data_IF_058153809665
#
_entry.id   IF_058153809665
#
_cell.length_a   1.000
_cell.length_b   1.000
_cell.length_c   1.000
_cell.angle_alpha   90.00
_cell.angle_beta   90.00
_cell.angle_gamma   90.00
#
_symmetry.space_group_name_H-M   'P 1'
#
loop_
_entity.id
_entity.type
_entity.pdbx_description
1 polymer ?
#
# COMPACT_ATOMS: atom_id res chain seq x y z
N UNK A 1 -14.46 -1.87 34.27
CA UNK A 1 -13.32 -2.83 33.29
C UNK A 1 -13.67 -3.36 32.15
N UNK A 2 -15.29 -3.67 32.25
CA UNK A 2 -15.83 -4.37 30.57
C UNK A 2 -15.41 -3.10 29.60
N UNK A 3 -15.99 -1.70 29.81
CA UNK A 3 -16.64 -1.03 28.83
C UNK A 3 -15.02 -0.14 28.85
N UNK A 4 -14.11 -0.62 29.21
CA UNK A 4 -12.36 0.15 29.43
C UNK A 4 -11.87 -0.41 28.26
N UNK A 5 -11.75 -2.20 27.93
CA UNK A 5 -11.31 -2.85 27.42
C UNK A 5 -12.05 -2.77 26.14
N UNK A 6 -13.11 -2.61 25.47
CA UNK A 6 -13.93 -2.35 24.71
C UNK A 6 -14.16 -0.96 23.89
N UNK A 7 -13.94 0.30 24.85
CA UNK A 7 -13.03 0.98 24.60
C UNK A 7 -11.73 0.95 24.04
N UNK A 8 -10.59 0.51 24.32
CA UNK A 8 -9.34 0.25 23.89
C UNK A 8 -9.57 -0.36 23.01
N UNK A 9 -10.26 -1.87 22.87
CA UNK A 9 -10.37 -2.39 21.41
C UNK A 9 -10.61 -2.03 20.49
N UNK A 10 -11.77 -1.01 20.38
CA UNK A 10 -12.13 0.45 19.56
C UNK A 10 -11.29 1.23 19.10
N UNK A 11 -10.65 1.83 19.76
CA UNK A 11 -9.38 2.60 19.47
C UNK A 11 -8.44 1.94 18.83
N UNK A 12 -8.33 0.61 18.98
CA UNK A 12 -7.17 -0.28 18.52
C UNK A 12 -7.55 -0.19 16.94
N UNK A 13 -8.36 -0.66 16.95
CA UNK A 13 -9.43 -1.02 15.69
C UNK A 13 -9.34 0.03 14.75
N UNK A 14 -9.54 1.27 15.05
CA UNK A 14 -9.84 2.78 14.25
C UNK A 14 -8.13 3.44 13.67
N UNK A 15 -7.45 2.78 14.20
CA UNK A 15 -6.08 2.98 14.14
C UNK A 15 -5.25 1.59 13.09
N UNK A 16 -6.12 1.25 12.42
CA UNK A 16 -5.24 -0.13 11.81
C UNK A 16 -5.57 0.07 10.26
N UNK A 17 -6.05 1.12 9.57
CA UNK A 17 -5.91 1.57 8.06
C UNK A 17 -4.82 1.68 7.82
N UNK A 18 -4.05 1.49 6.91
CA UNK A 18 -2.71 1.37 6.30
C UNK A 18 -2.86 2.68 5.36
N UNK A 19 -2.23 4.04 5.34
CA UNK A 19 -1.97 4.87 5.00
C UNK A 19 -0.88 5.43 4.65
N UNK A 20 -1.02 6.16 3.38
CA UNK A 20 0.35 6.75 2.62
C UNK A 20 0.69 8.16 3.27
N UNK A 21 2.27 8.25 3.38
CA UNK A 21 2.67 9.38 4.46
C UNK A 21 2.31 10.62 2.72
N UNK A 22 3.21 11.41 3.90
CA UNK A 22 2.83 12.94 2.67
C UNK A 22 4.27 12.70 1.66
N UNK A 23 4.92 12.24 1.78
CA UNK A 23 5.87 12.24 0.90
C UNK A 23 5.39 10.89 -0.26
N UNK A 24 4.87 10.11 -0.08
CA UNK A 24 4.58 8.93 -0.69
C UNK A 24 3.00 9.30 -1.79
N UNK A 25 1.79 10.41 -1.07
CA UNK A 25 1.51 10.97 -1.82
C UNK A 25 1.75 11.69 -2.35
N UNK A 26 2.46 12.27 -2.19
CA UNK A 26 3.28 13.68 -2.97
C UNK A 26 4.24 13.19 -4.62
N UNK A 27 4.90 11.75 -4.22
CA UNK A 27 5.41 11.09 -5.19
C UNK A 27 4.07 10.11 -6.35
N UNK A 28 3.30 9.64 -5.53
CA UNK A 28 1.73 9.40 -6.16
C UNK A 28 1.40 10.19 -6.96
N UNK A 29 1.17 11.98 -6.45
CA UNK A 29 0.58 12.65 -7.68
C UNK A 29 1.54 12.94 -8.71
N UNK A 30 2.63 13.11 -8.61
CA UNK A 30 3.73 13.46 -9.98
C UNK A 30 3.63 11.97 -10.58
N UNK A 31 3.23 10.84 -10.30
CA UNK A 31 3.80 9.57 -11.17
C UNK A 31 1.78 9.70 -11.94
N UNK A 32 1.07 10.55 -11.29
CA UNK A 32 -0.27 9.92 -11.59
C UNK A 32 -0.42 11.47 -12.67
N UNK A 33 0.21 12.74 -12.51
CA UNK A 33 0.52 13.63 -13.52
C UNK A 33 0.71 13.24 -14.81
N UNK A 34 1.68 12.34 -14.45
CA UNK A 34 2.22 11.83 -15.59
C UNK A 34 1.24 10.57 -16.22
N UNK A 35 -0.16 10.17 -15.71
CA UNK A 35 -0.71 9.13 -16.47
C UNK A 35 -0.63 7.91 -15.76
N UNK A 36 0.67 7.81 -15.16
CA UNK A 36 1.20 6.39 -14.05
C UNK A 36 0.29 6.10 -12.92
N UNK A 37 -0.54 5.15 -13.25
CA UNK A 37 -1.55 4.61 -12.44
C UNK A 37 -1.62 2.98 -11.82
N UNK A 38 -1.84 2.54 -10.30
CA UNK A 38 -2.29 1.51 -10.28
C UNK A 38 -2.77 0.35 -11.30
N UNK A 39 -3.89 1.34 -11.63
CA UNK A 39 -4.44 0.78 -13.15
C UNK A 39 -3.92 1.17 -14.65
N UNK A 40 -3.13 1.66 -14.35
CA UNK A 40 -2.53 2.03 -15.54
C UNK A 40 -1.36 2.03 -15.35
N UNK A 41 -0.30 1.34 -15.13
CA UNK A 41 1.26 0.95 -15.06
C UNK A 41 2.09 1.43 -16.23
N UNK A 42 3.30 1.62 -16.32
CA UNK A 42 3.88 1.34 -17.03
C UNK A 42 4.94 0.18 -17.37
N UNK A 43 5.26 -0.39 -18.28
CA UNK A 43 5.88 -1.73 -18.53
C UNK A 43 5.37 -2.89 -17.71
N UNK A 44 5.86 -3.56 -16.93
CA UNK A 44 6.06 -4.85 -15.91
C UNK A 44 5.51 -4.87 -14.51
N UNK A 45 4.75 -3.90 -14.14
CA UNK A 45 4.43 -3.83 -12.79
C UNK A 45 3.15 -4.21 -12.77
N UNK A 46 2.88 -5.14 -11.82
CA UNK A 46 2.01 -6.27 -11.05
C UNK A 46 1.77 -5.58 -9.74
N UNK A 47 0.26 -5.83 -9.96
CA UNK A 47 -0.64 -4.92 -8.45
C UNK A 47 -0.14 -6.40 -7.39
N UNK A 48 0.63 -6.36 -6.13
CA UNK A 48 0.33 -7.32 -4.80
C UNK A 48 -0.50 -7.53 -4.88
N UNK A 49 -1.79 -7.13 -4.28
CA UNK A 49 -3.24 -7.40 -3.94
C UNK A 49 -3.94 -7.01 -4.41
N UNK A 50 -5.30 -7.66 -4.27
CA UNK A 50 -6.50 -7.32 -4.79
C UNK A 50 -7.53 -6.68 -3.94
N UNK A 51 -7.87 -5.42 -4.15
CA UNK A 51 -8.84 -4.96 -3.04
C UNK A 51 -10.41 -6.03 -2.87
N UNK A 52 -10.82 -6.59 -4.16
CA UNK A 52 -11.80 -7.24 -4.14
C UNK A 52 -11.44 -8.40 -3.31
N UNK A 53 -10.41 -9.13 -3.91
CA UNK A 53 -9.90 -10.65 -3.14
C UNK A 53 -10.23 -10.28 -1.40
N UNK A 54 -9.03 -9.02 -1.20
CA UNK A 54 -9.30 -8.89 0.41
C UNK A 54 -10.38 -8.42 1.04
N UNK A 55 -11.42 -7.64 0.50
CA UNK A 55 -12.88 -7.60 0.94
C UNK A 55 -13.67 -8.64 0.85
N UNK A 56 -13.51 -9.79 -0.22
CA UNK A 56 -14.36 -10.59 -0.18
C UNK A 56 -13.93 -11.67 0.55
N UNK A 57 -12.86 -12.05 0.80
CA UNK A 57 -12.05 -12.95 1.90
C UNK A 57 -12.64 -12.70 3.07
N UNK A 58 -12.49 -11.37 3.57
CA UNK A 58 -12.69 -10.55 4.92
C UNK A 58 -14.20 -11.09 5.41
N UNK A 59 -15.52 -11.37 4.55
CA UNK A 59 -16.80 -12.00 5.01
C UNK A 59 -16.23 -13.38 5.66
N UNK A 60 -15.66 -13.92 5.32
CA UNK A 60 -15.00 -15.18 6.64
C UNK A 60 -13.91 -14.21 7.52
N UNK A 61 -14.05 -14.71 8.76
CA UNK A 61 -13.12 -13.45 9.92
C UNK A 61 -12.03 -13.28 9.83
N UNK A 62 -11.41 -12.17 9.77
CA UNK A 62 -9.83 -12.13 9.66
C UNK A 62 -9.03 -12.53 8.03
N UNK A 63 -9.80 -14.03 7.56
CA UNK A 63 -9.16 -14.32 6.04
C UNK A 63 -8.92 -13.16 5.02
N UNK A 64 -9.00 -11.98 4.83
CA UNK A 64 -8.78 -10.88 3.86
C UNK A 64 -7.25 -10.31 4.69
N UNK A 65 -7.28 -10.26 5.82
CA UNK A 65 -6.13 -9.64 6.47
C UNK A 65 -5.09 -10.34 6.24
N UNK A 66 -5.58 -11.91 6.65
CA UNK A 66 -4.10 -12.64 6.93
C UNK A 66 -3.88 -12.78 5.14
N UNK A 67 -4.48 -12.91 4.54
CA UNK A 67 -4.07 -12.41 2.64
C UNK A 67 -3.64 -11.30 2.44
N UNK A 68 -3.54 -9.99 2.81
CA UNK A 68 -2.85 -8.86 3.17
C UNK A 68 -0.92 -9.28 4.01
N UNK A 69 -1.63 -10.28 5.07
CA UNK A 69 -0.59 -9.96 5.97
C UNK A 69 0.62 -11.05 5.31
N UNK A 70 0.28 -11.92 4.17
CA UNK A 70 1.37 -13.24 4.03
C UNK A 70 1.17 -13.17 2.78
N UNK A 71 0.66 -12.22 1.56
CA UNK A 71 1.17 -11.95 0.10
C UNK A 71 2.25 -11.16 -0.02
N UNK A 72 2.69 -11.03 -1.28
CA UNK A 72 3.61 -10.34 -1.91
C UNK A 72 4.42 -8.74 -1.16
N UNK A 73 3.40 -7.95 -1.09
CA UNK A 73 3.37 -6.95 -0.11
C UNK A 73 3.75 -7.38 1.22
N UNK A 74 3.66 -8.24 2.04
CA UNK A 74 3.15 -8.34 3.05
C UNK A 74 3.82 -7.92 4.43
N UNK A 75 2.93 -6.90 4.88
CA UNK A 75 2.90 -6.14 6.00
C UNK A 75 2.28 -6.87 7.43
N UNK A 76 3.19 -7.69 8.55
CA UNK A 76 3.13 -8.11 9.48
C UNK A 76 1.75 -7.69 10.40
N UNK A 77 1.31 -6.86 10.25
CA UNK A 77 0.35 -6.13 11.04
C UNK A 77 -1.04 -6.68 10.62
N UNK A 78 -1.39 -6.69 9.14
CA UNK A 78 -2.60 -7.35 9.08
C UNK A 78 -2.33 -8.95 9.74
N UNK A 79 -1.54 -9.52 10.01
CA UNK A 79 -1.83 -10.69 10.80
C UNK A 79 -2.16 -10.85 11.72
N UNK A 80 -1.94 -9.70 12.72
CA UNK A 80 -2.26 -9.81 13.77
C UNK A 80 -3.91 -8.73 14.13
N UNK A 81 -4.49 -8.07 12.61
CA UNK A 81 -5.63 -7.73 12.51
C UNK A 81 -6.94 -9.06 12.00
N UNK A 82 -6.44 -9.93 11.43
CA UNK A 82 -6.91 -10.93 11.02
C UNK A 82 -7.40 -11.60 12.29
N UNK A 83 -6.48 -11.86 13.11
CA UNK A 83 -6.48 -12.23 14.75
C UNK A 83 -7.38 -12.27 15.02
N UNK A 84 -7.61 -10.41 15.55
CA UNK A 84 -8.80 -9.25 16.28
C UNK A 84 -9.62 -9.59 15.66
N UNK A 85 -9.44 -9.68 13.88
CA UNK A 85 -11.43 -9.77 13.20
C UNK A 85 -11.82 -11.19 13.87
N UNK A 86 -11.29 -12.41 14.07
CA UNK A 86 -11.16 -13.62 13.74
C UNK A 86 -12.38 -13.38 15.64
N UNK A 87 -11.10 -12.60 16.35
CA UNK A 87 -12.17 -12.74 17.89
C UNK A 87 -13.26 -12.26 17.89
N UNK A 88 -13.69 -10.82 17.16
CA UNK A 88 -14.51 -10.32 17.40
C UNK A 88 -15.98 -10.54 16.20
N UNK A 89 -15.40 -11.54 15.52
CA UNK A 89 -16.75 -12.85 14.72
C UNK A 89 -18.39 -12.39 15.23
N UNK A 90 -18.98 -12.18 14.28
CA UNK A 90 -19.02 -11.77 13.09
C UNK A 90 -19.31 -10.24 13.33
N UNK A 91 -19.44 -9.27 14.51
CA UNK A 91 -19.87 -8.03 14.29
C UNK A 91 -18.27 -7.12 13.27
N UNK A 92 -17.04 -7.98 13.50
CA UNK A 92 -15.87 -7.69 12.42
C UNK A 92 -16.40 -7.36 11.26
N UNK A 93 -17.32 -7.74 10.65
CA UNK A 93 -17.75 -8.22 9.10
C UNK A 93 -18.00 -6.85 8.49
N UNK A 94 -18.40 -5.84 9.46
CA UNK A 94 -19.03 -4.38 9.12
C UNK A 94 -17.85 -3.94 8.79
N UNK A 95 -16.85 -3.81 9.76
CA UNK A 95 -15.38 -2.40 9.29
C UNK A 95 -14.55 -3.68 8.69
N UNK A 96 -14.46 -4.75 8.37
CA UNK A 96 -13.16 -5.48 8.03
C UNK A 96 -12.99 -5.74 6.69
N UNK A 97 -14.40 -6.13 6.17
CA UNK A 97 -15.02 -5.78 4.39
C UNK A 97 -13.84 -4.82 3.65
N UNK A 98 -14.77 -3.35 4.28
CA UNK A 98 -13.68 -2.49 3.47
C UNK A 98 -13.00 -2.10 4.08
N UNK A 99 -12.09 -1.93 5.20
CA UNK A 99 -10.86 -1.86 5.92
C UNK A 99 -10.00 -3.14 4.80
N UNK A 100 -10.37 -4.15 4.61
CA UNK A 100 -8.89 -4.81 3.77
C UNK A 100 -8.89 -3.83 2.17
N UNK A 101 -10.45 -4.27 1.68
CA UNK A 101 -10.61 -3.36 0.33
C UNK A 101 -9.55 -2.06 0.56
N UNK A 102 -9.87 -1.19 1.36
CA UNK A 102 -8.82 -0.10 1.59
C UNK A 102 -7.58 -0.20 1.36
N UNK A 103 -7.05 -1.21 2.15
CA UNK A 103 -5.64 -1.56 2.98
C UNK A 103 -5.01 -1.87 1.83
N UNK A 104 -5.98 -3.02 0.59
CA UNK A 104 -5.41 -3.58 -0.30
C UNK A 104 -4.79 -2.33 -1.14
N UNK A 105 -5.83 -1.30 -1.49
CA UNK A 105 -5.17 -0.02 -2.69
C UNK A 105 -4.33 0.54 -2.38
N UNK A 106 -4.15 1.13 -0.60
CA UNK A 106 -3.05 1.55 -0.24
C UNK A 106 -1.48 0.55 -0.42
N UNK A 107 -1.41 -0.46 -0.46
CA UNK A 107 -0.54 -1.37 -0.38
C UNK A 107 -0.17 -0.86 -1.73
N UNK A 108 -1.29 -1.30 -3.04
CA UNK A 108 -0.75 -1.38 -4.25
C UNK A 108 -0.35 -0.08 -4.33
N UNK A 109 -0.47 1.29 -4.08
CA UNK A 109 -0.51 2.64 -4.16
C UNK A 109 1.20 2.45 -3.82
N UNK A 110 1.58 2.24 -2.94
CA UNK A 110 3.11 1.97 -1.54
C UNK A 110 3.90 1.32 -2.68
N UNK A 111 3.35 -0.06 -3.11
CA UNK A 111 4.62 -0.72 -4.40
C UNK A 111 4.24 -0.06 -5.69
N UNK A 112 3.74 0.75 -6.03
CA UNK A 112 3.89 1.22 -7.33
C UNK A 112 4.85 2.47 -7.23
N UNK A 113 4.82 3.35 -5.99
CA UNK A 113 5.59 4.30 -5.26
C UNK A 113 6.72 3.77 -5.66
N UNK A 114 7.21 2.75 -4.68
CA UNK A 114 8.77 1.99 -4.84
C UNK A 114 9.04 1.83 -5.75
N UNK A 115 8.15 0.73 -6.36
CA UNK A 115 8.63 0.44 -7.85
C UNK A 115 8.83 1.32 -8.64
N UNK A 116 8.39 2.39 -8.84
CA UNK A 116 9.01 3.57 -9.59
C UNK A 116 9.98 4.48 -9.69
N UNK A 117 10.22 4.39 -7.97
CA UNK A 117 11.17 5.28 -7.27
C UNK A 117 12.67 4.50 -6.83
N UNK A 118 12.22 3.03 -6.14
CA UNK A 118 13.66 2.65 -5.98
C UNK A 118 13.80 1.29 -6.54
N UNK A 119 13.06 0.92 -7.52
CA UNK A 119 13.49 -0.36 -8.54
C UNK A 119 14.27 -0.24 -9.47
N UNK A 120 14.98 -0.42 -10.20
CA UNK A 120 15.71 -0.55 -11.02
C UNK A 120 15.46 -0.81 -12.68
N UNK A 121 14.53 -1.70 -12.11
CA UNK A 121 13.33 -1.93 -13.62
C UNK A 121 12.31 -1.03 -13.92
N UNK A 122 11.90 -0.67 -13.11
CA UNK A 122 10.91 0.28 -12.74
C UNK A 122 11.22 1.80 -13.65
N UNK A 123 12.45 2.37 -12.65
CA UNK A 123 13.15 3.62 -13.60
C UNK A 123 13.31 3.43 -14.63
N UNK A 124 13.94 2.21 -15.29
CA UNK A 124 14.54 1.91 -16.50
C UNK A 124 12.80 2.36 -17.31
N UNK A 125 11.73 1.72 -16.85
CA UNK A 125 10.51 1.41 -18.31
C UNK A 125 10.01 3.03 -18.01
N UNK A 126 10.36 3.86 -17.06
CA UNK A 126 10.00 5.53 -16.40
C UNK A 126 10.83 5.98 -17.84
N UNK A 127 12.29 5.75 -17.79
CA UNK A 127 12.50 6.64 -18.75
C UNK A 127 12.24 6.02 -20.17
N UNK A 128 12.14 4.63 -20.49
CA UNK A 128 11.68 4.46 -22.06
C UNK A 128 10.43 4.83 -22.34
N UNK A 129 9.64 4.97 -21.73
CA UNK A 129 8.43 5.99 -21.79
C UNK A 129 8.07 7.24 -21.52
N UNK A 130 10.12 8.26 -21.60
CA UNK A 130 9.66 9.37 -21.61
C UNK A 130 9.23 9.70 -20.24
N UNK A 131 8.99 9.24 -19.18
CA UNK A 131 8.62 10.13 -18.16
C UNK A 131 9.63 10.46 -16.99
N UNK A 132 10.00 11.52 -16.60
CA UNK A 132 10.63 11.85 -15.93
C UNK A 132 10.27 12.65 -14.38
N UNK A 133 10.65 12.29 -13.33
CA UNK A 133 9.98 12.40 -12.26
C UNK A 133 11.22 13.33 -10.85
N UNK A 134 10.67 14.23 -10.51
CA UNK A 134 11.32 15.36 -10.02
C UNK A 134 12.65 15.16 -9.33
N UNK A 135 12.54 14.10 -8.52
CA UNK A 135 13.39 13.39 -6.83
C UNK A 135 14.42 12.68 -8.23
N UNK A 136 14.27 12.08 -9.79
CA UNK A 136 15.27 11.58 -10.15
C UNK A 136 16.24 12.68 -11.11
N UNK A 137 15.85 13.82 -11.08
CA UNK A 137 16.22 15.16 -11.52
C UNK A 137 17.50 15.02 -10.43
N UNK A 138 16.87 14.78 -8.99
CA UNK A 138 18.07 15.74 -8.20
C UNK A 138 18.95 14.70 -7.84
N UNK A 139 18.79 13.36 -7.90
CA UNK A 139 19.79 12.21 -7.99
C UNK A 139 21.01 11.99 -9.21
N UNK A 140 20.37 12.35 -10.04
CA UNK A 140 21.39 12.97 -11.39
C UNK A 140 21.91 13.90 -11.69
N UNK A 141 21.76 15.37 -10.74
CA UNK A 141 22.20 16.51 -10.40
C UNK A 141 23.50 15.88 -9.72
N UNK A 142 22.90 15.43 -8.75
CA UNK A 142 24.27 15.05 -8.02
C UNK A 142 25.29 14.09 -7.98
N UNK A 143 24.81 12.99 -8.64
CA UNK A 143 26.20 11.95 -9.44
C UNK A 143 26.97 12.74 -10.57
N UNK A 144 26.14 14.03 -11.53
CA UNK A 144 26.59 14.56 -12.14
C UNK A 144 27.90 15.63 -11.08
N UNK A 145 27.69 15.83 -10.62
CA UNK A 145 28.18 17.25 -9.73
C UNK A 145 29.80 16.02 -9.08
N UNK A 146 29.51 14.98 -8.72
CA UNK A 146 30.17 14.17 -7.82
C UNK A 146 31.54 13.69 -8.89
N UNK A 147 30.78 13.10 -10.02
CA UNK A 147 31.87 13.01 -11.34
C UNK A 147 32.53 14.16 -11.69
N UNK A 148 32.64 15.45 -11.41
CA UNK A 148 32.80 16.35 -12.07
C UNK A 148 34.86 16.73 -11.29
N UNK A 149 34.68 16.11 -9.98
CA UNK A 149 36.10 16.60 -9.62
C UNK A 149 36.73 15.02 -9.35
#
# INVERSE_FOLDING_TARGET
MKNFVLFVICAVMLSSCTTLTRQEHNQLRELQAQGVTVDRPVGNYEKPASGVAAGALNLLPGIGNFYLGTGNAAESSHVLYGVLNLLTWPLSILWAVPEAAIDADNINKRELIYYYTYDKQGKQELKDANIKLSHHKAEEQTHAFEESF
#
